data_IF_241982753843
#
_entry.id   IF_241982753843
#
_cell.length_a   1.000
_cell.length_b   1.000
_cell.length_c   1.000
_cell.angle_alpha   90.00
_cell.angle_beta   90.00
_cell.angle_gamma   90.00
#
_symmetry.space_group_name_H-M   'P 1'
#
loop_
_entity.id
_entity.type
_entity.pdbx_description
1 polymer ?
#
# COMPACT_ATOMS: atom_id res chain seq x y z
N UNK A 1 -9.40 -1.35 9.78
CA UNK A 1 -8.61 -0.87 10.94
C UNK A 1 -7.77 0.55 10.87
N UNK A 2 -7.61 1.09 9.68
CA UNK A 2 -7.28 2.48 9.61
C UNK A 2 -8.01 3.58 10.16
N UNK A 3 -7.44 4.68 10.35
CA UNK A 3 -8.42 6.30 9.92
C UNK A 3 -9.45 6.08 11.40
N UNK A 4 -10.96 6.38 10.85
CA UNK A 4 -12.12 6.15 11.17
C UNK A 4 -12.68 4.41 11.44
N UNK A 5 -12.15 3.75 10.34
CA UNK A 5 -12.52 2.84 10.68
C UNK A 5 -12.49 1.69 11.99
N UNK A 6 -13.43 1.07 12.34
CA UNK A 6 -13.52 0.25 13.46
C UNK A 6 -12.04 -0.72 13.50
N UNK A 7 -11.63 -0.64 15.01
CA UNK A 7 -10.54 -1.43 15.29
C UNK A 7 -10.83 -2.61 15.87
N UNK A 8 -11.39 -3.77 15.68
CA UNK A 8 -11.45 -4.68 16.79
C UNK A 8 -9.92 -5.50 17.12
N UNK A 9 -10.80 -5.86 18.02
CA UNK A 9 -9.31 -6.94 18.51
C UNK A 9 -9.60 -8.35 17.84
N UNK A 10 -7.72 -9.16 18.16
CA UNK A 10 -7.70 -10.49 17.36
C UNK A 10 -8.62 -11.51 17.55
N UNK A 11 -9.38 -11.45 18.66
CA UNK A 11 -10.77 -12.47 18.46
C UNK A 11 -12.05 -12.27 17.75
N UNK A 12 -11.91 -11.10 16.96
CA UNK A 12 -13.13 -10.34 16.42
C UNK A 12 -12.71 -10.46 15.35
N UNK A 13 -11.60 -10.33 14.76
CA UNK A 13 -10.91 -9.40 13.33
C UNK A 13 -9.87 -10.31 13.14
N UNK A 14 -9.32 -11.40 11.73
CA UNK A 14 -8.43 -11.65 11.38
C UNK A 14 -7.57 -10.87 10.60
N UNK A 15 -6.49 -9.66 10.98
CA UNK A 15 -6.34 -8.90 10.20
C UNK A 15 -4.80 -9.21 8.87
N UNK A 16 -5.53 -10.11 7.89
CA UNK A 16 -4.92 -10.46 6.97
C UNK A 16 -5.55 -9.87 5.73
N UNK A 17 -4.33 -10.08 4.72
CA UNK A 17 -4.50 -9.18 3.47
C UNK A 17 -5.79 -10.13 2.60
N UNK A 18 -6.08 -11.22 3.09
CA UNK A 18 -7.31 -12.08 2.27
C UNK A 18 -8.46 -11.35 2.89
N UNK A 19 -8.62 -11.15 3.85
CA UNK A 19 -9.92 -10.54 4.68
C UNK A 19 -9.97 -9.03 4.85
N UNK A 20 -9.05 -8.18 4.24
CA UNK A 20 -8.91 -6.98 4.04
C UNK A 20 -9.33 -6.60 2.41
N UNK A 21 -8.96 -7.76 1.55
CA UNK A 21 -9.88 -7.78 -0.25
C UNK A 21 -11.17 -8.05 0.39
N UNK A 22 -11.22 -9.02 1.22
CA UNK A 22 -12.58 -9.64 1.27
C UNK A 22 -13.66 -8.40 1.90
N UNK A 23 -13.15 -7.11 2.71
CA UNK A 23 -13.98 -5.96 3.11
C UNK A 23 -13.84 -5.01 2.13
N UNK A 24 -12.56 -4.85 1.04
CA UNK A 24 -13.09 -4.21 -0.10
C UNK A 24 -14.08 -4.60 -0.89
N UNK A 25 -14.24 -5.38 -1.44
CA UNK A 25 -15.33 -6.22 -1.92
C UNK A 25 -16.64 -6.51 -1.32
N UNK A 26 -16.57 -6.48 0.20
CA UNK A 26 -18.04 -6.16 0.49
C UNK A 26 -18.40 -4.88 0.49
N UNK A 27 -17.29 -3.62 0.83
CA UNK A 27 -17.68 -2.60 0.97
C UNK A 27 -18.40 -1.90 -0.93
N UNK A 28 -17.49 -2.09 -2.02
CA UNK A 28 -17.83 -1.56 -3.08
C UNK A 28 -19.11 -2.50 -3.63
N UNK A 29 -19.47 -3.53 -2.89
CA UNK A 29 -21.09 -3.89 -3.32
C UNK A 29 -22.22 -3.36 -2.54
N UNK A 30 -21.49 -2.95 -1.45
CA UNK A 30 -22.88 -2.31 -0.56
C UNK A 30 -22.79 -0.88 -0.60
N UNK A 31 -22.09 -0.39 -1.79
CA UNK A 31 -22.13 0.59 -2.26
C UNK A 31 -22.84 0.69 -3.61
N UNK A 32 -22.89 -0.88 -4.56
CA UNK A 32 -23.52 -0.70 -5.79
C UNK A 32 -22.24 -0.50 -6.98
N UNK A 33 -20.81 -0.37 -6.55
CA UNK A 33 -19.98 -0.03 -7.14
C UNK A 33 -19.22 -1.24 -7.74
N UNK A 34 -19.83 -1.28 -9.50
CA UNK A 34 -19.98 -2.89 -9.90
C UNK A 34 -18.81 -2.95 -11.02
N UNK A 35 -18.71 -2.23 -11.61
CA UNK A 35 -18.08 -1.26 -13.46
C UNK A 35 -17.46 0.12 -12.91
N UNK A 36 -16.48 -0.09 -14.30
CA UNK A 36 -15.62 0.93 -14.30
C UNK A 36 -15.22 1.89 -12.80
N UNK A 37 -14.52 1.17 -12.67
CA UNK A 37 -13.50 1.18 -11.54
C UNK A 37 -12.06 1.64 -12.06
N UNK A 38 -11.76 2.95 -11.25
CA UNK A 38 -10.51 2.91 -11.11
C UNK A 38 -9.73 3.20 -9.97
N UNK A 39 -9.05 2.08 -9.91
CA UNK A 39 -7.96 1.77 -8.94
C UNK A 39 -7.14 2.99 -8.69
N UNK A 40 -6.86 3.65 -7.58
CA UNK A 40 -5.52 4.33 -7.41
C UNK A 40 -5.03 3.43 -5.76
N UNK A 41 -4.37 3.27 -5.75
CA UNK A 41 -3.76 1.97 -4.71
C UNK A 41 -1.88 2.66 -4.63
N UNK A 42 -2.30 2.90 -2.92
CA UNK A 42 -0.83 2.71 -2.34
C UNK A 42 -0.32 2.68 -1.28
N UNK A 43 0.62 2.01 -0.89
CA UNK A 43 1.01 1.19 0.34
C UNK A 43 0.46 -0.07 0.08
N UNK A 44 0.33 -0.76 1.03
CA UNK A 44 -0.53 -1.87 0.98
C UNK A 44 -2.11 -1.90 0.22
N UNK A 45 -2.36 -1.09 -0.14
CA UNK A 45 -3.23 -0.53 -1.14
C UNK A 45 -3.17 -1.62 -2.43
N UNK A 46 -1.73 -1.32 -3.02
CA UNK A 46 -1.47 -2.20 -4.20
C UNK A 46 -1.64 -3.15 -3.75
N UNK A 47 -1.30 -4.42 -3.07
CA UNK A 47 -1.82 -5.89 -2.87
C UNK A 47 -3.41 -5.94 -2.51
N UNK A 48 -3.99 -5.18 -2.15
CA UNK A 48 -5.30 -5.15 -1.44
C UNK A 48 -6.17 -4.63 -2.68
N UNK A 49 -5.54 -3.64 -3.20
CA UNK A 49 -6.76 -3.25 -4.64
C UNK A 49 -6.14 -4.18 -5.64
N UNK A 50 -5.09 -4.27 -6.10
CA UNK A 50 -4.91 -5.60 -7.36
C UNK A 50 -5.36 -7.07 -6.64
N UNK A 51 -5.34 -7.30 -5.49
CA UNK A 51 -6.01 -8.74 -4.95
C UNK A 51 -7.33 -8.30 -5.58
N UNK A 52 -8.39 -7.11 -4.83
CA UNK A 52 -9.52 -7.37 -5.78
C UNK A 52 -9.47 -7.54 -6.81
N UNK A 53 -9.20 -6.49 -8.24
CA UNK A 53 -9.08 -6.68 -9.46
C UNK A 53 -8.66 -7.94 -9.60
N UNK A 54 -7.47 -8.42 -9.11
CA UNK A 54 -7.32 -10.40 -9.64
C UNK A 54 -8.40 -11.28 -9.57
N UNK A 55 -9.77 -10.87 -8.21
CA UNK A 55 -11.07 -11.64 -8.23
C UNK A 55 -12.45 -11.20 -9.10
N UNK A 56 -11.86 -9.88 -9.91
CA UNK A 56 -13.18 -9.43 -10.94
C UNK A 56 -12.50 -7.75 -11.59
N UNK A 57 -11.38 -8.69 -13.06
CA UNK A 57 -11.04 -7.92 -13.61
C UNK A 57 -11.77 -7.01 -14.47
N UNK A 58 -13.03 -7.63 -14.60
CA UNK A 58 -14.04 -6.79 -15.57
C UNK A 58 -14.58 -5.57 -14.75
N UNK A 59 -14.22 -5.82 -13.63
CA UNK A 59 -14.70 -4.38 -13.40
C UNK A 59 -13.75 -2.96 -13.20
N UNK A 60 -12.61 -3.63 -13.54
CA UNK A 60 -11.80 -2.65 -13.43
C UNK A 60 -11.48 -1.96 -15.04
N UNK A 61 -11.52 -0.73 -14.88
CA UNK A 61 -11.33 0.20 -16.10
C UNK A 61 -9.89 1.23 -16.08
N UNK A 62 -9.45 1.04 -14.96
CA UNK A 62 -7.90 1.69 -15.25
C UNK A 62 -7.21 1.47 -13.44
N UNK A 63 -6.04 1.66 -13.80
CA UNK A 63 -5.28 1.59 -12.35
C UNK A 63 -4.05 2.57 -12.38
N UNK A 64 -4.04 3.03 -11.32
CA UNK A 64 -2.88 4.34 -10.73
C UNK A 64 -1.84 3.51 -9.61
N UNK A 65 -0.84 3.04 -9.60
CA UNK A 65 -0.23 2.80 -8.61
C UNK A 65 1.04 3.86 -7.90
N UNK A 66 0.97 4.38 -6.82
CA UNK A 66 1.47 5.10 -6.32
C UNK A 66 1.86 4.43 -4.91
N UNK A 67 3.52 4.33 -5.07
CA UNK A 67 4.77 3.97 -3.98
C UNK A 67 3.90 2.29 -3.12
N UNK A 68 4.04 1.39 -4.40
CA UNK A 68 3.14 -0.25 -3.47
C UNK A 68 3.78 -1.33 -4.39
N UNK A 69 3.29 -2.07 -4.13
CA UNK A 69 3.07 -3.50 -4.72
C UNK A 69 2.21 -4.27 -4.56
N UNK A 70 1.93 -5.47 -6.00
CA UNK A 70 1.15 -6.03 -5.79
C UNK A 70 1.83 -7.72 -5.99
N UNK A 71 3.16 -7.76 -5.92
CA UNK A 71 4.12 -8.84 -5.79
C UNK A 71 4.52 -9.03 -4.55
N UNK A 72 5.37 -10.17 -4.32
CA UNK A 72 6.31 -10.48 -3.20
C UNK A 72 7.62 -9.32 -3.57
N UNK A 73 8.73 -9.21 -2.34
CA UNK A 73 9.42 -8.75 -2.06
C UNK A 73 10.48 -9.12 -3.47
N UNK A 74 11.07 -8.11 -4.02
CA UNK A 74 12.20 -8.16 -4.85
C UNK A 74 13.14 -9.17 -4.64
N UNK A 75 13.94 -9.97 -5.30
CA UNK A 75 15.25 -10.89 -4.51
C UNK A 75 16.19 -9.81 -4.48
N UNK A 76 16.57 -8.99 -4.98
CA UNK A 76 17.33 -8.44 -5.27
C UNK A 76 17.53 -7.06 -4.13
N UNK A 77 16.29 -7.01 -3.07
CA UNK A 77 16.20 -6.14 -2.12
C UNK A 77 16.08 -6.74 -0.79
N UNK A 78 16.75 -5.94 0.45
CA UNK A 78 17.03 -6.92 1.38
C UNK A 78 15.60 -6.18 2.03
N UNK A 79 15.07 -6.62 3.26
CA UNK A 79 13.99 -6.29 3.64
C UNK A 79 14.34 -5.48 4.92
N UNK A 80 13.89 -4.31 4.89
CA UNK A 80 14.62 -3.36 5.93
C UNK A 80 14.16 -3.80 7.83
N UNK A 81 15.67 -3.84 7.82
CA UNK A 81 15.66 -4.64 9.45
C UNK A 81 14.36 -3.28 10.42
N UNK A 82 14.46 -2.71 10.47
CA UNK A 82 13.17 -2.17 11.24
C UNK A 82 11.46 -2.29 11.48
N UNK A 83 11.39 -2.64 10.42
CA UNK A 83 10.64 -3.60 9.41
C UNK A 83 10.81 -4.82 10.38
N UNK A 84 11.58 -5.91 10.04
CA UNK A 84 11.50 -7.25 10.79
C UNK A 84 11.84 -6.88 12.02
N UNK A 85 11.95 -6.09 12.63
CA UNK A 85 12.36 -5.96 14.49
C UNK A 85 10.40 -5.84 14.89
N UNK A 86 9.52 -5.09 14.03
CA UNK A 86 8.33 -4.64 14.08
C UNK A 86 7.49 -6.03 14.02
N UNK A 87 8.09 -6.93 12.91
CA UNK A 87 7.53 -8.10 12.27
C UNK A 87 7.56 -9.07 13.10
N UNK A 88 8.80 -9.59 13.79
CA UNK A 88 9.15 -10.82 14.11
C UNK A 88 9.04 -10.53 15.84
N UNK A 89 9.37 -9.27 16.21
CA UNK A 89 9.99 -9.65 18.23
C UNK A 89 8.28 -8.60 18.69
N UNK A 90 9.08 -9.02 20.40
CA UNK A 90 8.00 -8.60 20.93
C UNK A 90 8.27 -7.08 21.42
N UNK A 91 9.44 -6.39 21.22
CA UNK A 91 9.55 -5.74 20.82
C UNK A 91 9.38 -4.34 19.93
N UNK A 92 8.98 -5.18 19.04
CA UNK A 92 8.57 -4.27 17.67
C UNK A 92 7.12 -4.27 18.12
N UNK A 93 6.02 -5.04 19.22
CA UNK A 93 4.96 -4.64 19.25
C UNK A 93 4.75 -4.09 20.71
N UNK A 94 5.85 -3.77 21.28
CA UNK A 94 6.12 -2.63 22.13
C UNK A 94 5.79 -1.15 21.50
N UNK A 95 6.92 -1.46 20.36
CA UNK A 95 7.03 0.26 19.76
C UNK A 95 6.44 0.61 18.68
N UNK A 96 5.33 -0.15 18.40
CA UNK A 96 4.18 -0.34 17.54
C UNK A 96 3.39 -0.04 18.21
N UNK A 97 2.43 -0.80 19.09
CA UNK A 97 1.55 -0.67 20.03
C UNK A 97 1.65 0.39 21.10
N UNK A 98 2.75 0.35 21.81
CA UNK A 98 3.23 1.13 22.91
C UNK A 98 3.30 2.59 22.99
N UNK A 99 4.17 2.94 22.19
CA UNK A 99 5.04 3.88 21.87
C UNK A 99 4.40 4.67 20.59
N UNK A 100 3.93 4.07 19.88
CA UNK A 100 3.19 4.78 18.19
C UNK A 100 4.53 4.81 17.68
N UNK A 101 5.70 4.64 18.11
CA UNK A 101 6.79 4.64 17.07
C UNK A 101 6.45 4.71 15.49
N UNK A 102 5.65 3.78 15.17
CA UNK A 102 5.59 3.57 13.49
C UNK A 102 4.82 4.66 12.57
N UNK A 103 3.91 4.64 13.57
CA UNK A 103 3.26 6.06 12.38
C UNK A 103 3.77 7.62 12.59
N UNK A 104 4.73 7.29 13.98
CA UNK A 104 5.42 8.61 14.34
C UNK A 104 6.64 8.92 13.64
N UNK A 105 7.21 7.97 13.22
CA UNK A 105 8.55 7.84 12.49
C UNK A 105 8.65 7.83 10.91
N UNK A 106 7.39 6.89 10.48
CA UNK A 106 6.51 6.65 9.37
C UNK A 106 6.01 8.97 8.50
N UNK A 107 5.79 9.64 9.29
CA UNK A 107 5.34 10.61 9.53
C UNK A 107 6.48 12.25 9.38
N UNK A 108 8.16 11.25 9.18
CA UNK A 108 9.48 12.21 9.36
C UNK A 108 9.90 11.61 7.93
N UNK A 109 10.41 10.06 8.12
CA UNK A 109 10.63 9.96 7.04
C UNK A 109 10.37 9.38 6.02
N UNK A 110 8.72 9.43 5.80
CA UNK A 110 8.26 8.43 4.48
C UNK A 110 8.05 10.04 3.83
N UNK A 111 8.34 11.26 4.22
CA UNK A 111 8.42 12.52 3.05
C UNK A 111 9.84 13.24 2.71
N UNK A 112 10.26 13.79 1.68
CA UNK A 112 11.66 13.67 1.47
C UNK A 112 12.30 15.29 0.95
N UNK A 113 11.21 15.39 -0.26
CA UNK A 113 11.48 16.94 -1.24
C UNK A 113 10.55 17.78 0.08
N UNK A 114 9.79 18.29 1.18
CA UNK A 114 9.54 19.30 2.22
C UNK A 114 8.91 17.96 3.45
N UNK A 115 9.53 18.69 4.49
CA UNK A 115 8.57 18.23 5.42
C UNK A 115 7.42 18.43 5.95
N UNK A 116 6.43 17.42 6.66
CA UNK A 116 4.85 17.73 6.41
C UNK A 116 4.94 19.02 7.73
N UNK A 117 3.61 19.56 7.60
CA UNK A 117 3.57 21.09 8.83
C UNK A 117 2.87 19.67 9.83
N UNK A 118 2.96 20.69 10.89
CA UNK A 118 2.85 19.93 12.10
C UNK A 118 1.31 19.51 12.18
N UNK A 119 0.57 20.56 11.47
CA UNK A 119 -0.84 19.93 11.41
C UNK A 119 -1.17 18.59 10.56
N UNK A 120 -0.14 18.64 9.86
CA UNK A 120 -0.88 17.15 8.79
C UNK A 120 0.26 15.81 9.35
N UNK A 121 1.25 15.93 10.02
CA UNK A 121 2.01 15.01 11.12
C UNK A 121 0.96 14.93 12.14
N UNK A 122 0.11 15.49 12.67
CA UNK A 122 -0.36 15.30 13.70
C UNK A 122 -1.65 14.57 13.48
N UNK A 123 -2.44 14.90 12.00
CA UNK A 123 -3.64 13.83 11.60
C UNK A 123 -3.34 12.97 11.36
N UNK A 124 -1.94 12.65 10.33
CA UNK A 124 -1.80 11.23 10.51
C UNK A 124 -1.74 10.14 11.29
N UNK A 125 -1.08 11.32 12.62
CA UNK A 125 -1.09 10.30 13.80
C UNK A 125 -2.23 10.02 14.64
N UNK A 126 -3.06 10.73 14.91
CA UNK A 126 -4.64 10.91 15.22
C UNK A 126 -5.02 9.59 15.48
N UNK A 127 -5.43 8.88 14.40
CA UNK A 127 -6.37 7.65 14.57
C UNK A 127 -5.25 6.80 15.37
N UNK A 128 -3.93 6.69 15.50
CA UNK A 128 -3.42 5.38 16.03
C UNK A 128 -3.42 6.12 17.80
N UNK A 129 -3.85 6.67 18.69
CA UNK A 129 -3.96 7.42 19.91
C UNK A 129 -3.71 6.57 20.73
N UNK A 130 -4.06 5.21 20.71
CA UNK A 130 -4.02 4.23 22.07
C UNK A 130 -3.11 2.58 21.67
N UNK A 131 -3.22 1.95 22.50
CA UNK A 131 -2.37 0.95 22.30
C UNK A 131 -3.83 0.11 21.58
N UNK A 132 -4.87 0.17 21.95
CA UNK A 132 -5.72 -0.46 21.10
C UNK A 132 -6.13 -0.04 19.79
N UNK A 133 -6.08 0.96 19.56
CA UNK A 133 -5.62 1.98 18.10
C UNK A 133 -4.82 1.20 17.07
N UNK A 134 -3.90 1.28 17.66
CA UNK A 134 -2.68 0.84 16.38
C UNK A 134 -2.54 -0.59 16.62
N UNK A 135 -3.74 -1.44 16.42
CA UNK A 135 -3.36 -2.80 16.62
C UNK A 135 -3.39 -3.49 14.80
N UNK A 136 -4.40 -2.74 14.06
CA UNK A 136 -4.39 -2.66 12.91
C UNK A 136 -2.32 -2.01 12.22
N UNK A 137 -2.06 -1.15 12.74
CA UNK A 137 -0.79 -0.78 11.99
C UNK A 137 0.41 -2.12 12.61
N UNK A 138 0.79 -2.59 13.40
CA UNK A 138 0.83 -3.83 14.29
C UNK A 138 0.81 -4.95 13.01
N UNK A 139 0.06 -5.65 12.66
CA UNK A 139 -0.75 -6.57 12.04
C UNK A 139 -0.51 -6.48 10.74
N UNK A 140 -0.23 -4.72 9.97
CA UNK A 140 -0.16 -4.48 8.51
C UNK A 140 1.25 -5.45 8.40
N UNK A 141 2.04 -4.97 9.35
CA UNK A 141 4.00 -5.26 9.50
C UNK A 141 3.91 -7.02 9.53
N UNK A 142 2.94 -7.36 10.83
CA UNK A 142 2.67 -8.97 10.94
C UNK A 142 2.67 -9.54 9.61
N UNK A 143 1.71 -8.88 9.21
CA UNK A 143 1.35 -9.91 7.38
C UNK A 143 2.04 -9.92 6.57
N UNK A 144 3.14 -9.17 6.27
CA UNK A 144 4.19 -8.90 5.10
C UNK A 144 4.49 -10.62 4.70
N UNK A 145 3.94 -11.35 4.13
CA UNK A 145 5.01 -12.33 3.71
C UNK A 145 5.95 -12.30 3.18
N UNK A 146 7.51 -13.03 3.79
CA UNK A 146 8.89 -13.04 3.16
C UNK A 146 9.36 -14.20 2.29
N UNK A 147 8.53 -15.51 2.75
CA UNK A 147 8.70 -16.94 2.38
C UNK A 147 8.10 -17.74 2.56
N UNK A 148 8.18 -18.58 1.45
CA UNK A 148 7.14 -19.97 1.73
C UNK A 148 6.40 -20.16 2.49
N UNK A 149 5.22 -21.05 2.86
CA UNK A 149 4.88 -20.61 4.73
C UNK A 149 4.79 -20.00 5.16
N UNK A 150 4.77 -18.62 4.81
CA UNK A 150 4.34 -17.39 5.77
C UNK A 150 2.39 -16.93 5.17
N UNK A 151 2.23 -16.83 6.38
CA UNK A 151 0.81 -16.09 5.85
C UNK A 151 0.49 -15.38 4.66
N UNK A 152 -0.25 -15.81 3.71
CA UNK A 152 -0.91 -15.10 2.40
C UNK A 152 0.29 -15.30 1.11
N UNK A 153 2.21 -15.95 1.56
CA UNK A 153 2.54 -16.01 0.75
C UNK A 153 1.97 -16.01 -0.77
N UNK A 154 1.18 -17.37 -0.42
CA UNK A 154 0.29 -17.93 -2.19
C UNK A 154 -0.39 -17.54 -2.68
N UNK A 155 -0.99 -16.17 -2.25
CA UNK A 155 -2.35 -15.34 -2.20
C UNK A 155 -1.21 -13.94 -2.98
N UNK A 156 -0.61 -13.77 -2.21
CA UNK A 156 0.50 -12.78 -3.07
C UNK A 156 1.20 -12.99 -4.28
N UNK A 157 1.43 -14.40 -4.28
CA UNK A 157 1.92 -14.89 -5.67
C UNK A 157 1.73 -14.97 -7.09
N UNK A 158 0.13 -15.22 -6.15
CA UNK A 158 -1.63 -15.14 -7.28
C UNK A 158 -1.93 -13.58 -7.21
N UNK A 159 -1.71 -12.49 -6.81
CA UNK A 159 -1.91 -11.59 -7.55
C UNK A 159 -0.72 -11.31 -8.10
N UNK A 160 0.23 -11.45 -7.65
CA UNK A 160 1.62 -10.93 -8.53
C UNK A 160 1.46 -11.59 -10.40
N UNK A 161 1.23 -12.82 -10.12
CA UNK A 161 1.11 -13.42 -11.23
C UNK A 161 -0.06 -13.33 -11.92
N UNK A 162 -1.38 -12.45 -11.67
CA UNK A 162 -2.52 -11.99 -12.32
C UNK A 162 -2.23 -10.83 -13.09
N UNK A 163 -0.94 -10.10 -12.63
CA UNK A 163 -0.89 -8.36 -13.13
C UNK A 163 -0.80 -8.86 -14.90
N UNK A 164 -0.47 -9.77 -15.38
CA UNK A 164 -0.37 -9.76 -16.68
C UNK A 164 -2.11 -9.99 -17.64
N UNK A 165 -2.92 -10.36 -16.82
CA UNK A 165 -4.28 -10.20 -17.75
C UNK A 165 -4.68 -8.53 -17.55
N UNK A 166 -4.36 -7.90 -16.77
CA UNK A 166 -4.36 -6.58 -17.15
C UNK A 166 -3.62 -5.43 -18.03
N UNK A 167 -3.19 -6.56 -19.19
CA UNK A 167 -1.93 -5.86 -20.11
C UNK A 167 -2.94 -4.91 -21.05
N UNK A 168 -4.02 -5.01 -20.64
CA UNK A 168 -5.28 -4.10 -21.72
C UNK A 168 -5.93 -3.01 -20.99
N UNK A 169 -5.30 -2.80 -19.90
CA UNK A 169 -6.37 -2.09 -18.69
C UNK A 169 -4.93 -0.58 -18.83
N UNK A 170 -5.44 0.54 -19.05
CA UNK A 170 -4.62 1.78 -19.33
C UNK A 170 -4.01 1.77 -17.51
N UNK A 171 -2.93 1.90 -17.70
CA UNK A 171 -2.68 1.97 -16.15
C UNK A 171 -1.34 2.99 -15.88
N UNK A 172 -1.44 4.00 -15.01
CA UNK A 172 -0.40 4.75 -14.53
C UNK A 172 0.61 4.51 -13.09
N UNK A 173 1.53 4.62 -13.46
CA UNK A 173 2.77 4.72 -11.85
C UNK A 173 3.51 5.90 -11.74
N UNK A 174 3.22 6.25 -10.49
CA UNK A 174 3.65 7.43 -10.10
C UNK A 174 4.67 7.24 -8.84
N UNK A 175 5.74 7.34 -8.86
CA UNK A 175 6.79 6.49 -8.14
C UNK A 175 8.07 7.83 -7.45
N UNK A 176 8.10 7.67 -6.21
CA UNK A 176 9.16 8.60 -5.58
C UNK A 176 10.33 7.64 -5.01
N UNK A 177 11.55 7.85 -5.72
CA UNK A 177 13.16 6.92 -5.52
C UNK A 177 13.29 7.19 -4.31
N UNK A 178 12.96 7.92 -3.81
CA UNK A 178 13.45 7.66 -2.13
C UNK A 178 12.75 6.83 -0.97
N UNK A 179 11.70 6.20 -1.22
CA UNK A 179 10.78 5.63 -0.63
C UNK A 179 11.79 4.59 0.52
N UNK A 180 11.49 4.50 1.43
CA UNK A 180 12.65 3.74 2.80
C UNK A 180 11.80 1.99 2.38
N UNK A 181 10.44 1.40 1.44
CA UNK A 181 10.40 1.01 1.24
C UNK A 181 9.99 -0.03 0.38
N UNK A 182 8.92 0.96 -0.55
CA UNK A 182 8.85 1.08 -2.15
C UNK A 182 9.72 1.87 -3.24
N UNK A 183 11.11 1.34 -3.42
CA UNK A 183 12.46 1.86 -3.93
C UNK A 183 12.31 1.75 -5.34
N UNK A 184 13.30 1.76 -5.88
CA UNK A 184 13.83 1.23 -7.29
C UNK A 184 13.89 -0.13 -7.93
N UNK A 185 13.93 -0.81 -6.70
CA UNK A 185 13.47 -2.38 -7.19
C UNK A 185 12.31 -2.78 -7.61
N UNK A 186 11.32 -1.87 -6.58
CA UNK A 186 10.01 -2.04 -6.87
C UNK A 186 9.55 -1.75 -8.07
N UNK A 187 10.13 -0.28 -8.15
CA UNK A 187 9.40 0.29 -9.50
C UNK A 187 9.79 -0.75 -10.80
N UNK A 188 11.08 -1.13 -11.28
CA UNK A 188 11.56 -2.15 -11.83
C UNK A 188 10.78 -3.31 -12.07
N UNK A 189 10.58 -4.11 -11.08
CA UNK A 189 9.23 -5.56 -10.80
C UNK A 189 8.06 -4.72 -11.78
N UNK A 190 7.48 -3.51 -11.49
CA UNK A 190 6.47 -2.97 -11.79
C UNK A 190 6.41 -2.96 -13.26
N UNK A 191 7.85 -2.52 -13.92
CA UNK A 191 8.11 -2.40 -15.25
C UNK A 191 8.12 -3.41 -16.17
N UNK A 192 8.98 -4.68 -15.20
CA UNK A 192 8.65 -6.22 -15.65
C UNK A 192 7.13 -6.77 -16.07
N UNK A 193 6.38 -6.70 -14.91
CA UNK A 193 4.76 -6.70 -14.80
C UNK A 193 3.68 -6.64 -15.86
N UNK A 194 4.13 -4.97 -15.61
CA UNK A 194 3.33 -4.14 -16.52
C UNK A 194 3.86 -3.34 -17.36
N UNK A 195 4.46 -3.86 -18.80
CA UNK A 195 5.66 -2.90 -19.39
C UNK A 195 4.51 -1.95 -20.42
N UNK A 196 3.15 -2.16 -20.26
CA UNK A 196 2.51 -1.01 -21.14
C UNK A 196 2.18 0.13 -20.48
N UNK A 197 2.48 0.36 -18.98
CA UNK A 197 2.07 1.38 -17.98
C UNK A 197 3.02 2.30 -18.43
N UNK A 198 2.42 3.22 -18.14
CA UNK A 198 2.77 5.12 -18.26
C UNK A 198 3.69 5.13 -17.02
N UNK A 199 4.44 5.58 -16.97
CA UNK A 199 5.62 5.53 -15.82
C UNK A 199 6.07 7.26 -15.20
N UNK A 200 5.65 7.58 -14.01
CA UNK A 200 6.44 8.76 -14.25
C UNK A 200 7.26 8.69 -12.11
N UNK A 201 8.64 9.02 -12.76
CA UNK A 201 9.65 8.91 -11.64
C UNK A 201 9.87 10.13 -10.84
N UNK A 202 9.70 10.53 -9.62
CA UNK A 202 9.74 11.37 -8.94
C UNK A 202 11.31 10.86 -7.72
N UNK A 203 12.58 11.66 -8.44
CA UNK A 203 13.59 11.12 -7.82
C UNK A 203 14.17 11.95 -6.83
N UNK A 204 13.28 12.98 -6.14
CA UNK A 204 13.34 13.64 -4.55
C UNK A 204 12.29 13.35 -4.07
N UNK A 205 11.50 12.34 -4.07
CA UNK A 205 10.36 11.53 -3.17
C UNK A 205 10.37 10.72 -2.26
N UNK A 206 9.50 10.17 -1.32
CA UNK A 206 10.10 9.30 -0.68
C UNK A 206 7.94 8.49 -0.95
N UNK A 207 8.17 7.71 0.46
CA UNK A 207 7.25 6.84 0.47
C UNK A 207 5.91 7.70 0.10
N UNK A 208 5.62 8.80 1.12
CA UNK A 208 4.02 10.06 0.92
C UNK A 208 4.48 10.76 -0.16
N UNK A 209 4.27 9.97 -1.29
CA UNK A 209 4.50 10.85 -2.72
C UNK A 209 3.28 11.82 -2.60
N UNK A 210 2.14 11.66 -2.36
CA UNK A 210 0.94 13.13 -2.55
C UNK A 210 1.26 14.11 -1.49
N UNK A 211 1.97 14.02 -0.75
CA UNK A 211 2.91 15.36 0.33
C UNK A 211 3.94 15.74 -0.03
N UNK A 212 4.61 14.82 -0.90
CA UNK A 212 5.57 15.49 -1.38
C UNK A 212 5.72 16.27 -2.71
N UNK A 213 4.86 15.39 -3.57
CA UNK A 213 4.72 16.14 -5.03
C UNK A 213 3.16 16.36 -5.09
N UNK A 214 2.05 16.07 -4.28
CA UNK A 214 0.82 16.74 -4.67
C UNK A 214 0.13 16.82 -6.03
N UNK A 215 0.34 17.95 -6.26
CA UNK A 215 -0.32 18.64 -7.10
C UNK A 215 0.30 18.13 -8.49
N UNK A 216 1.12 17.92 -8.84
CA UNK A 216 2.14 16.84 -10.36
C UNK A 216 1.42 15.74 -9.83
N UNK A 217 1.81 14.87 -8.79
CA UNK A 217 0.63 14.03 -9.08
C UNK A 217 -0.62 13.47 -9.25
N UNK A 218 -1.80 14.64 -8.77
CA UNK A 218 -2.97 15.09 -8.63
C UNK A 218 -3.18 15.49 -10.33
N UNK A 219 -2.25 16.39 -10.75
CA UNK A 219 -2.12 16.39 -12.38
C UNK A 219 -2.30 15.55 -13.06
N UNK A 220 -1.49 14.76 -12.86
CA UNK A 220 -1.11 13.41 -13.95
C UNK A 220 -1.99 12.60 -13.87
N UNK A 221 -2.72 12.32 -12.51
CA UNK A 221 -4.23 11.61 -12.74
C UNK A 221 -5.59 11.86 -13.34
N UNK A 222 -5.57 13.55 -13.20
CA UNK A 222 -6.45 13.68 -13.81
C UNK A 222 -6.48 13.64 -15.24
N UNK A 223 -5.18 14.02 -16.12
CA UNK A 223 -4.77 14.15 -17.29
C UNK A 223 -4.93 12.62 -17.53
N UNK A 224 -4.53 11.88 -16.90
CA UNK A 224 -4.61 9.93 -17.31
C UNK A 224 -5.94 9.65 -17.37
N UNK A 225 -7.29 10.10 -16.49
CA UNK A 225 -8.19 9.45 -16.13
C UNK A 225 -9.22 10.40 -17.52
N UNK A 226 -8.86 11.41 -17.85
CA UNK A 226 -9.22 12.04 -19.35
C UNK A 226 -9.35 11.49 -20.42
N UNK A 227 -7.97 11.14 -20.64
CA UNK A 227 -7.82 10.08 -22.02
C UNK A 227 -8.06 8.78 -22.13
N UNK A 228 -8.18 7.65 -21.14
CA UNK A 228 -8.70 6.78 -21.09
C UNK A 228 -9.94 6.60 -20.08
#
# INVERSE_FOLDING_TARGET
>A
GCGLSDKPDDPQYDYTLRNRIDDLEALLDSLDVKQNITLVVHDWGGMIGMGFAARHPERIKRIVCLNTAAFHLPKTKPFPWALWICRETLLGTLLVRGLNAFSSAASYVGVKRKPMSKEVREAYVAPFDSWKNRISTLRFVQDIPLKPGDRNYDLVTSIGDSLSEFADVPTLICFGLQDFVFDKYFLEEWRQRMPHATVHEFADCGHYILEDASDEVIGLIKDFIAKN
#
